data_IF_247928446626
#
_entry.id   IF_247928446626
#
_cell.length_a   1.000
_cell.length_b   1.000
_cell.length_c   1.000
_cell.angle_alpha   90.00
_cell.angle_beta   90.00
_cell.angle_gamma   90.00
#
_symmetry.space_group_name_H-M   'P 1'
#
loop_
_entity.id
_entity.type
_entity.pdbx_description
1 polymer ?
#
# COMPACT_ATOMS: atom_id res chain seq x y z
N UNK A 1 3.03 -2.29 34.40
CA UNK A 1 3.55 -2.50 33.27
C UNK A 1 4.13 -1.21 32.86
N UNK A 2 5.28 -0.61 32.22
CA UNK A 2 5.53 0.61 31.36
C UNK A 2 3.86 0.65 30.47
N UNK A 3 2.83 1.63 29.96
CA UNK A 3 2.38 1.67 29.28
C UNK A 3 3.30 3.01 28.40
N UNK A 4 3.72 1.88 27.32
CA UNK A 4 4.45 2.76 26.03
C UNK A 4 3.46 3.45 25.29
N UNK A 5 2.91 4.69 24.99
CA UNK A 5 2.06 5.17 24.07
C UNK A 5 2.85 5.45 22.70
N UNK A 6 3.89 5.07 22.79
CA UNK A 6 4.78 5.16 21.08
C UNK A 6 5.66 3.67 20.96
N UNK A 7 4.61 2.53 21.04
CA UNK A 7 5.78 1.16 20.59
C UNK A 7 6.39 0.95 19.36
N UNK A 8 7.50 0.52 19.69
CA UNK A 8 7.84 -0.30 18.61
C UNK A 8 8.14 -1.83 18.52
N UNK A 9 7.41 -1.85 17.03
CA UNK A 9 7.24 -3.31 16.57
C UNK A 9 8.28 -4.47 16.61
N UNK A 10 9.09 -3.78 15.32
CA UNK A 10 9.85 -4.43 15.04
C UNK A 10 10.14 -5.44 14.39
N UNK A 11 9.07 -6.37 13.86
CA UNK A 11 8.33 -7.03 13.24
C UNK A 11 8.30 -6.79 11.68
N UNK A 12 8.68 -8.01 10.55
CA UNK A 12 7.99 -8.17 9.62
C UNK A 12 7.39 -9.43 8.92
N UNK A 13 6.40 -8.83 8.11
CA UNK A 13 5.40 -9.95 7.78
C UNK A 13 4.97 -9.76 6.23
N UNK A 14 4.84 -10.49 5.35
CA UNK A 14 4.32 -10.68 4.32
C UNK A 14 3.11 -11.69 3.99
N UNK A 15 2.07 -11.31 3.00
CA UNK A 15 1.05 -11.69 2.71
C UNK A 15 1.29 -12.01 1.31
N UNK A 16 0.11 -13.28 0.57
CA UNK A 16 0.24 -13.27 -0.48
C UNK A 16 -1.20 -12.69 -1.41
N UNK A 17 -1.65 -11.94 -1.87
CA UNK A 17 -2.60 -11.51 -2.52
C UNK A 17 -2.49 -12.14 -4.24
N UNK A 18 -3.94 -12.62 -4.37
CA UNK A 18 -4.01 -13.37 -5.69
C UNK A 18 -5.19 -12.49 -6.53
N UNK A 19 -4.93 -12.01 -7.30
CA UNK A 19 -6.38 -11.58 -8.40
C UNK A 19 -5.94 -11.46 -9.73
N UNK A 20 -6.71 -11.51 -10.59
CA UNK A 20 -7.01 -11.84 -11.96
C UNK A 20 -6.95 -9.93 -12.82
N UNK A 21 -7.10 -9.25 -12.36
CA UNK A 21 -7.28 -8.10 -12.87
C UNK A 21 -6.70 -6.97 -12.11
N UNK A 22 -5.32 -6.28 -12.94
CA UNK A 22 -4.73 -5.01 -11.84
C UNK A 22 -5.31 -3.57 -11.79
N UNK A 23 -6.23 -3.66 -12.58
CA UNK A 23 -6.99 -2.34 -12.50
C UNK A 23 -8.13 -2.31 -11.10
N UNK A 24 -8.33 -3.61 -10.47
CA UNK A 24 -9.19 -3.76 -9.32
C UNK A 24 -7.82 -3.42 -8.12
N UNK A 25 -7.23 -3.32 -8.47
CA UNK A 25 -5.68 -3.13 -7.17
C UNK A 25 -5.79 -2.00 -6.36
N UNK A 26 -6.78 -0.44 -7.06
CA UNK A 26 -7.06 0.49 -6.18
C UNK A 26 -8.35 0.75 -5.11
N UNK A 27 -9.15 -1.09 -5.75
CA UNK A 27 -10.28 -1.24 -4.90
C UNK A 27 -10.02 -1.80 -3.71
N UNK A 28 -8.51 -2.38 -3.72
CA UNK A 28 -8.65 -3.13 -2.31
C UNK A 28 -7.58 -2.82 -1.58
N UNK A 29 -7.96 -2.68 -0.22
CA UNK A 29 -6.93 -2.03 0.91
C UNK A 29 -6.24 -3.00 1.82
N UNK A 30 -5.22 -2.15 2.03
CA UNK A 30 -4.30 -2.69 3.16
C UNK A 30 -4.49 -2.17 4.71
N UNK A 31 -5.65 -2.56 5.39
CA UNK A 31 -5.99 -2.26 6.74
C UNK A 31 -4.96 -2.54 7.67
N UNK A 32 -4.51 -1.79 9.04
CA UNK A 32 -3.87 -1.97 9.57
C UNK A 32 -4.53 -1.51 10.67
N UNK A 33 -5.00 -2.21 12.06
CA UNK A 33 -6.16 -1.71 13.51
C UNK A 33 -5.15 -2.30 14.37
N UNK A 34 -4.64 -1.28 15.38
CA UNK A 34 -4.28 -0.72 16.83
C UNK A 34 -5.43 -1.55 18.14
N UNK A 35 -5.00 -2.23 18.29
CA UNK A 35 -5.74 -2.66 19.94
C UNK A 35 -4.88 -2.69 21.25
N UNK A 36 -5.86 -2.36 21.56
CA UNK A 36 -5.10 -2.16 23.49
C UNK A 36 -4.99 -3.92 23.36
N UNK A 37 -4.14 -4.31 24.44
CA UNK A 37 -3.87 -5.58 24.54
C UNK A 37 -4.56 -5.94 25.80
N UNK A 38 -5.18 -5.49 27.19
CA UNK A 38 -5.48 -5.48 27.94
C UNK A 38 -7.24 -5.23 27.64
N UNK A 39 -7.37 -4.26 27.20
CA UNK A 39 -8.98 -4.34 27.13
C UNK A 39 -9.67 -5.04 25.80
N UNK A 40 -8.88 -5.50 25.06
CA UNK A 40 -8.88 -5.55 23.31
C UNK A 40 -9.36 -4.43 22.88
N UNK A 41 -9.72 -3.07 23.10
CA UNK A 41 -9.87 -1.99 22.84
C UNK A 41 -9.90 -1.33 21.27
N UNK A 42 -10.54 -1.17 20.16
CA UNK A 42 -9.80 -0.47 19.25
C UNK A 42 -8.95 1.00 19.55
N UNK A 43 -7.98 1.15 19.50
CA UNK A 43 -7.22 2.58 19.80
C UNK A 43 -7.18 3.30 18.67
N UNK A 44 -6.97 2.52 17.36
CA UNK A 44 -7.17 3.73 16.37
C UNK A 44 -6.90 2.62 14.96
N UNK A 45 -7.27 2.97 13.58
CA UNK A 45 -7.48 2.28 12.37
C UNK A 45 -6.10 3.28 11.45
N UNK A 46 -5.98 2.86 10.65
CA UNK A 46 -5.15 3.35 9.12
C UNK A 46 -5.43 2.17 8.08
N UNK A 47 -5.93 2.65 6.66
CA UNK A 47 -5.87 2.06 5.26
C UNK A 47 -5.21 2.80 4.40
N UNK A 48 -4.57 2.20 3.26
CA UNK A 48 -4.03 2.12 2.34
C UNK A 48 -4.55 1.56 1.64
N UNK A 49 -4.77 2.14 0.24
CA UNK A 49 -4.97 1.47 -1.47
C UNK A 49 -3.87 0.61 -1.65
N UNK A 50 -4.30 -1.07 -2.24
CA UNK A 50 -3.01 -1.74 -2.66
C UNK A 50 -2.28 -1.25 -3.77
N UNK A 51 -3.08 -0.14 -4.72
CA UNK A 51 -2.36 0.44 -5.70
C UNK A 51 -1.26 1.32 -5.50
N UNK A 52 -1.27 2.66 -4.73
CA UNK A 52 -0.92 3.19 -3.69
C UNK A 52 0.37 2.35 -3.25
N UNK A 53 0.37 1.03 -2.60
CA UNK A 53 1.43 0.41 -2.44
C UNK A 53 2.22 -0.42 -3.43
N UNK A 54 1.86 -0.76 -4.82
CA UNK A 54 2.28 -0.92 -5.59
C UNK A 54 3.19 0.28 -6.32
N UNK A 55 2.53 0.83 -6.87
CA UNK A 55 3.16 1.77 -7.23
C UNK A 55 4.14 3.16 -6.79
N UNK A 56 3.64 2.99 -5.35
CA UNK A 56 4.12 4.50 -4.13
C UNK A 56 5.38 4.14 -3.58
N UNK A 57 6.10 5.19 -2.73
CA UNK A 57 7.11 4.96 -2.18
C UNK A 57 7.15 3.20 -0.87
N UNK A 58 8.03 3.10 -0.61
CA UNK A 58 7.88 2.12 0.22
C UNK A 58 7.90 2.24 1.76
N UNK A 59 8.27 3.98 2.00
CA UNK A 59 7.89 4.34 3.00
C UNK A 59 6.70 4.67 3.78
N UNK A 60 6.04 4.81 4.08
CA UNK A 60 4.73 5.21 5.00
C UNK A 60 4.53 5.49 6.22
N UNK A 61 3.60 7.07 6.16
CA UNK A 61 3.24 7.68 7.37
C UNK A 61 1.96 7.70 7.55
N UNK A 62 0.78 7.41 8.25
CA UNK A 62 -0.29 6.66 7.84
C UNK A 62 -0.79 7.78 9.52
N UNK A 63 -2.43 8.50 9.44
CA UNK A 63 -2.22 8.74 10.57
C UNK A 63 -3.61 7.72 11.38
N UNK A 64 -3.32 6.88 12.24
CA UNK A 64 -4.12 6.59 12.87
C UNK A 64 -6.01 6.97 13.78
N UNK A 65 -6.97 7.10 13.10
CA UNK A 65 -8.09 7.62 13.10
C UNK A 65 -9.27 6.22 14.05
N UNK A 66 -10.09 7.20 14.40
CA UNK A 66 -11.21 6.04 15.36
C UNK A 66 -12.54 5.61 14.47
N UNK A 67 -13.18 5.06 13.67
CA UNK A 67 -13.91 4.76 12.95
C UNK A 67 -15.50 5.03 13.42
N UNK A 68 -15.69 4.49 14.88
CA UNK A 68 -16.67 4.71 15.74
C UNK A 68 -16.97 6.09 16.48
N UNK A 69 -16.15 6.67 16.65
CA UNK A 69 -16.18 8.26 17.66
C UNK A 69 -15.84 10.11 16.59
N UNK A 70 -15.67 9.49 15.60
CA UNK A 70 -15.13 10.75 14.19
C UNK A 70 -14.03 10.69 13.79
N UNK A 71 -13.53 11.07 12.90
CA UNK A 71 -11.97 10.79 12.01
C UNK A 71 -10.98 11.97 12.76
N UNK A 72 -11.38 11.96 14.36
CA UNK A 72 -10.62 12.41 14.81
C UNK A 72 -8.95 11.41 15.20
N UNK A 73 -8.16 12.04 14.81
CA UNK A 73 -6.30 11.80 14.71
C UNK A 73 -6.02 11.11 16.06
N UNK A 74 -5.73 9.91 16.24
CA UNK A 74 -5.27 8.91 17.59
C UNK A 74 -4.02 8.83 17.71
N UNK A 75 -3.07 8.92 16.69
CA UNK A 75 -1.61 8.98 16.15
C UNK A 75 -0.92 8.29 14.92
N UNK A 76 0.25 8.30 15.12
CA UNK A 76 0.66 8.19 13.35
C UNK A 76 1.60 6.39 13.58
N UNK A 77 1.19 5.86 12.22
CA UNK A 77 1.64 4.71 11.97
C UNK A 77 2.88 4.41 11.16
N UNK A 78 4.34 4.43 10.99
CA UNK A 78 5.47 4.64 10.39
C UNK A 78 5.48 2.64 10.57
N UNK A 79 5.88 2.83 8.81
CA UNK A 79 6.00 1.33 8.32
C UNK A 79 6.58 1.26 7.18
N UNK A 80 7.51 0.48 6.91
CA UNK A 80 8.02 -0.46 5.07
C UNK A 80 7.21 -0.97 4.89
N UNK A 81 6.74 -1.11 3.85
CA UNK A 81 5.55 -2.17 2.69
C UNK A 81 5.98 -1.86 1.73
N UNK A 82 6.54 -2.76 0.96
CA UNK A 82 6.51 -3.04 -0.79
C UNK A 82 5.87 -4.44 -1.16
N UNK A 83 4.74 -4.45 -2.28
CA UNK A 83 4.61 -4.87 -2.73
C UNK A 83 5.23 -5.65 -4.53
N UNK A 84 5.45 -6.97 -4.64
CA UNK A 84 6.14 -7.28 -5.58
C UNK A 84 5.34 -8.38 -6.37
N UNK A 85 4.99 -7.73 -7.53
CA UNK A 85 4.09 -8.64 -8.70
C UNK A 85 5.30 -10.00 -8.80
N UNK A 86 4.15 -10.97 -8.90
CA UNK A 86 4.31 -12.21 -9.28
C UNK A 86 3.46 -12.74 -10.16
N UNK A 87 3.85 -12.84 -11.55
CA UNK A 87 2.82 -13.28 -12.83
C UNK A 87 4.22 -14.22 -13.33
N UNK A 88 3.49 -15.57 -13.72
CA UNK A 88 4.02 -16.86 -14.05
C UNK A 88 4.03 -16.19 -15.89
N UNK A 89 2.69 -15.26 -16.61
CA UNK A 89 2.77 -15.20 -17.59
C UNK A 89 1.52 -13.60 -17.95
N UNK A 90 2.31 -12.74 -18.45
CA UNK A 90 1.71 -11.81 -17.86
C UNK A 90 1.43 -10.99 -19.61
N UNK A 91 0.50 -10.65 -20.09
CA UNK A 91 -0.17 -10.16 -21.60
C UNK A 91 -0.35 -8.60 -21.18
N UNK A 92 0.22 -7.58 -22.14
CA UNK A 92 -0.04 -6.33 -21.85
C UNK A 92 -0.72 -6.12 -22.81
N UNK A 93 -2.00 -5.41 -22.74
CA UNK A 93 -2.81 -5.02 -23.82
C UNK A 93 -2.79 -3.79 -23.93
N UNK A 94 -2.07 -3.10 -24.61
CA UNK A 94 -1.81 -1.66 -24.97
C UNK A 94 -2.79 -1.17 -26.02
N UNK A 95 -3.86 -0.39 -25.54
CA UNK A 95 -5.16 0.18 -26.75
C UNK A 95 -4.64 1.68 -26.66
N UNK A 96 -4.89 2.50 -28.35
CA UNK A 96 -4.74 3.60 -28.21
C UNK A 96 -2.84 4.16 -28.31
N UNK A 97 -1.49 3.19 -28.22
CA UNK A 97 -0.66 3.80 -28.07
C UNK A 97 -0.14 4.67 -29.09
N UNK A 98 0.18 6.02 -28.64
CA UNK A 98 0.81 6.56 -29.59
C UNK A 98 2.07 7.11 -30.07
N UNK A 99 3.09 6.68 -30.64
CA UNK A 99 4.20 6.95 -30.46
C UNK A 99 4.91 8.45 -31.28
N UNK A 100 4.95 9.16 -30.03
CA UNK A 100 5.55 10.68 -30.74
C UNK A 100 7.09 10.34 -30.92
N UNK A 101 7.40 10.54 -32.48
CA UNK A 101 8.66 10.09 -32.43
C UNK A 101 9.29 11.83 -32.34
N UNK A 102 10.05 12.14 -31.29
CA UNK A 102 10.77 13.21 -31.34
C UNK A 102 12.10 12.86 -32.13
N UNK A 103 12.31 13.59 -33.68
CA UNK A 103 13.34 13.35 -34.49
C UNK A 103 14.69 13.47 -34.30
N UNK A 104 15.10 11.92 -33.55
CA UNK A 104 16.16 11.52 -33.97
C UNK A 104 16.36 10.07 -34.23
N UNK A 105 17.07 9.50 -35.03
CA UNK A 105 17.09 8.09 -35.70
C UNK A 105 17.29 7.39 -34.17
N UNK A 106 16.45 7.14 -33.01
CA UNK A 106 17.27 6.44 -32.23
C UNK A 106 15.87 5.23 -31.97
N UNK A 107 16.65 3.96 -32.38
CA UNK A 107 15.96 2.90 -31.98
C UNK A 107 14.96 3.28 -30.82
N UNK A 108 13.52 2.54 -31.11
CA UNK A 108 12.31 2.98 -30.38
C UNK A 108 12.69 1.69 -29.20
N UNK A 109 13.32 2.24 -27.58
CA UNK A 109 13.24 1.50 -27.12
C UNK A 109 11.86 1.46 -26.26
N UNK A 110 11.22 0.41 -25.34
CA UNK A 110 10.12 0.05 -25.11
C UNK A 110 11.40 -0.30 -23.39
N UNK A 111 11.10 0.93 -22.65
CA UNK A 111 12.09 0.96 -21.15
C UNK A 111 11.01 -0.24 -20.59
N UNK A 112 11.43 -1.37 -19.67
CA UNK A 112 10.20 -1.67 -19.11
C UNK A 112 10.86 -1.60 -17.66
#
# INVERSE_FOLDING_TARGET
GRDNLNPEWGFKAGFQYAMNYLEKLGRSKLRVQCYDRITNGLIGEASIDLQTIACGPAKFKLTLRNSMYGEEPRGLLKFTCVMKMMSSNFTVLCTDLKLTMQGCPAPARLEV
#
